data_IF_975108118779
#
_entry.id   IF_975108118779
#
_cell.length_a   1.000
_cell.length_b   1.000
_cell.length_c   1.000
_cell.angle_alpha   90.00
_cell.angle_beta   90.00
_cell.angle_gamma   90.00
#
_symmetry.space_group_name_H-M   'P 1'
#
loop_
_entity.id
_entity.type
_entity.pdbx_description
1 polymer ?
#
# COMPACT_ATOMS: atom_id res chain seq x y z
N UNK A 1 5.95 13.49 -39.42
CA UNK A 1 6.38 14.08 -38.10
C UNK A 1 5.74 13.18 -37.56
N UNK A 2 5.77 13.19 -36.36
CA UNK A 2 4.92 12.20 -35.02
C UNK A 2 6.20 11.12 -34.43
N UNK A 3 7.07 10.60 -34.40
CA UNK A 3 7.23 8.98 -33.53
C UNK A 3 8.76 9.77 -32.89
N UNK A 4 8.30 11.19 -31.82
CA UNK A 4 9.42 11.31 -30.86
C UNK A 4 8.92 10.80 -29.09
N UNK A 5 7.52 10.19 -29.19
CA UNK A 5 6.64 9.82 -28.18
C UNK A 5 6.81 8.40 -27.29
N UNK A 6 7.42 7.69 -28.51
CA UNK A 6 7.81 6.76 -28.10
C UNK A 6 8.66 5.78 -26.90
N UNK A 7 9.51 6.89 -26.49
CA UNK A 7 10.65 6.37 -25.21
C UNK A 7 10.30 6.81 -24.03
N UNK A 8 8.61 7.63 -23.65
CA UNK A 8 8.82 7.82 -22.20
C UNK A 8 7.03 7.08 -21.87
N UNK A 9 7.63 6.49 -20.68
CA UNK A 9 6.65 6.24 -19.46
C UNK A 9 6.21 6.91 -19.00
N UNK A 10 4.76 6.93 -18.48
CA UNK A 10 3.83 7.81 -17.99
C UNK A 10 3.93 6.89 -16.22
N UNK A 11 4.43 7.68 -15.05
CA UNK A 11 4.31 7.89 -13.96
C UNK A 11 3.29 8.46 -13.06
N UNK A 12 2.69 9.30 -13.66
CA UNK A 12 1.91 10.45 -13.07
C UNK A 12 1.36 11.20 -13.57
N UNK A 13 0.52 12.10 -13.22
CA UNK A 13 -0.15 13.23 -14.16
C UNK A 13 1.33 14.06 -14.73
N UNK A 14 1.03 14.22 -15.94
CA UNK A 14 2.30 15.27 -16.65
C UNK A 14 3.49 14.87 -16.14
N UNK A 15 4.14 13.43 -15.48
CA UNK A 15 5.68 13.37 -15.26
C UNK A 15 5.88 11.70 -16.20
N UNK A 16 6.66 11.65 -16.48
CA UNK A 16 7.34 10.88 -17.63
C UNK A 16 8.57 9.97 -17.31
N UNK A 17 8.96 8.63 -17.60
CA UNK A 17 10.29 8.87 -17.48
C UNK A 17 10.67 7.66 -18.46
N UNK A 18 11.91 7.82 -19.11
CA UNK A 18 12.14 7.26 -20.42
C UNK A 18 12.09 5.34 -20.00
N UNK A 19 11.90 5.30 -21.24
CA UNK A 19 11.69 3.47 -21.01
C UNK A 19 13.59 2.59 -20.60
N UNK A 20 14.23 3.22 -20.83
CA UNK A 20 15.62 2.93 -20.77
C UNK A 20 16.03 3.35 -19.05
N UNK A 21 15.77 4.33 -18.84
CA UNK A 21 15.11 4.55 -17.01
C UNK A 21 14.89 3.57 -16.38
N UNK A 22 13.58 3.75 -16.76
CA UNK A 22 12.34 2.61 -16.05
C UNK A 22 12.79 1.07 -16.38
N UNK A 23 13.72 0.61 -17.20
CA UNK A 23 14.42 -0.64 -17.24
C UNK A 23 15.75 -0.85 -16.69
N UNK A 24 16.33 -0.19 -16.14
CA UNK A 24 17.43 -0.02 -15.45
C UNK A 24 16.84 -0.14 -14.06
N UNK A 25 16.00 0.29 -13.69
CA UNK A 25 15.44 0.20 -12.22
C UNK A 25 14.60 -1.34 -12.20
N UNK A 26 14.04 -1.77 -13.54
CA UNK A 26 13.15 -2.67 -13.26
C UNK A 26 13.96 -3.97 -13.17
N UNK A 27 15.42 -3.56 -14.11
CA UNK A 27 16.40 -4.92 -14.09
C UNK A 27 17.14 -5.03 -12.03
N UNK A 28 17.31 -3.72 -11.74
CA UNK A 28 17.92 -3.78 -10.29
C UNK A 28 16.67 -4.10 -9.28
N UNK A 29 15.76 -3.76 -9.74
CA UNK A 29 14.60 -4.35 -8.66
C UNK A 29 14.31 -6.57 -8.62
N UNK A 30 14.59 -6.70 -10.07
CA UNK A 30 14.32 -7.75 -10.29
C UNK A 30 15.42 -8.64 -10.05
N UNK A 31 17.03 -8.29 -9.61
CA UNK A 31 17.70 -8.84 -9.00
C UNK A 31 17.36 -9.09 -7.54
N UNK A 32 16.98 -8.43 -6.94
CA UNK A 32 16.71 -8.51 -5.58
C UNK A 32 15.64 -9.55 -5.26
N UNK A 33 14.51 -9.72 -6.32
CA UNK A 33 13.91 -10.76 -5.98
C UNK A 33 13.96 -11.84 -7.18
N UNK A 34 15.09 -12.18 -7.75
CA UNK A 34 14.91 -13.21 -8.58
C UNK A 34 14.94 -14.59 -7.97
N UNK A 35 13.93 -15.13 -8.94
CA UNK A 35 12.76 -16.41 -8.81
C UNK A 35 12.47 -16.35 -7.51
N UNK A 36 11.82 -15.25 -6.71
CA UNK A 36 10.55 -14.85 -5.55
C UNK A 36 8.77 -14.65 -6.82
N UNK A 37 7.87 -14.64 -6.05
CA UNK A 37 6.74 -14.34 -6.34
C UNK A 37 6.89 -12.89 -6.43
N UNK A 38 7.69 -11.97 -5.89
CA UNK A 38 7.80 -10.54 -6.38
C UNK A 38 8.16 -9.98 -7.53
N UNK A 39 9.12 -10.85 -8.31
CA UNK A 39 9.40 -10.49 -9.22
C UNK A 39 8.43 -10.21 -10.33
N UNK A 40 9.15 -9.28 -11.32
CA UNK A 40 7.93 -8.35 -12.25
C UNK A 40 8.70 -9.09 -13.46
N UNK A 41 7.94 -9.14 -14.38
CA UNK A 41 7.63 -9.14 -15.86
C UNK A 41 7.60 -8.24 -16.51
N UNK A 42 7.76 -7.88 -17.80
CA UNK A 42 7.82 -6.68 -18.76
C UNK A 42 7.36 -7.38 -20.04
N UNK A 43 6.45 -6.72 -20.82
CA UNK A 43 6.17 -6.99 -22.84
C UNK A 43 6.10 -5.81 -22.81
N UNK A 44 6.25 -5.82 -24.09
CA UNK A 44 6.65 -4.83 -24.75
C UNK A 44 4.82 -5.10 -25.86
N UNK A 45 3.75 -3.76 -26.12
CA UNK A 45 2.54 -4.41 -26.28
C UNK A 45 2.00 -2.62 -27.08
N UNK A 46 1.74 -2.96 -28.22
CA UNK A 46 1.43 -1.13 -29.09
C UNK A 46 2.00 -0.24 -29.04
N UNK A 47 3.37 -1.14 -28.66
CA UNK A 47 5.02 0.11 -28.96
C UNK A 47 4.91 0.87 -27.11
N UNK A 48 4.02 0.42 -26.72
CA UNK A 48 4.40 0.64 -24.92
C UNK A 48 5.04 -0.01 -24.30
N UNK A 49 5.52 0.10 -23.51
CA UNK A 49 6.37 -0.71 -22.04
C UNK A 49 5.43 -1.15 -20.62
N UNK A 50 5.40 -2.32 -21.13
CA UNK A 50 4.28 -2.81 -19.93
C UNK A 50 4.81 -3.60 -18.64
N UNK A 51 5.11 -3.33 -17.44
CA UNK A 51 5.61 -4.06 -16.58
C UNK A 51 4.18 -4.57 -15.90
N UNK A 52 4.35 -5.91 -15.36
CA UNK A 52 3.24 -6.56 -14.93
C UNK A 52 3.69 -7.67 -13.90
N UNK A 53 2.88 -7.57 -12.48
CA UNK A 53 3.61 -8.45 -11.42
C UNK A 53 2.15 -8.09 -9.58
N UNK A 54 3.16 -8.52 -9.24
CA UNK A 54 2.61 -8.40 -7.54
C UNK A 54 3.02 -7.20 -6.93
N UNK A 55 2.27 -6.25 -6.31
CA UNK A 55 2.39 -5.28 -5.58
C UNK A 55 2.15 -5.01 -4.24
N UNK A 56 3.19 -5.12 -3.48
CA UNK A 56 2.68 -5.69 -1.81
C UNK A 56 2.40 -4.14 -1.42
N UNK A 57 1.20 -4.45 -0.84
CA UNK A 57 0.47 -2.77 0.11
C UNK A 57 0.62 -3.63 1.38
N UNK A 58 0.75 -2.42 2.23
CA UNK A 58 0.77 -2.83 3.94
C UNK A 58 -0.45 -1.95 3.91
N UNK A 59 -1.39 -2.69 4.84
CA UNK A 59 -2.62 -1.78 5.78
C UNK A 59 -1.64 -0.83 6.73
N UNK A 60 -2.23 0.66 6.89
CA UNK A 60 -2.31 1.61 7.56
C UNK A 60 -3.31 2.02 7.90
N UNK A 61 -4.45 1.58 7.41
CA UNK A 61 -5.60 2.17 8.66
C UNK A 61 -5.76 2.11 10.11
N UNK A 62 -6.54 2.88 10.73
CA UNK A 62 -6.71 3.32 12.13
C UNK A 62 -7.76 2.70 12.67
N UNK A 63 -8.73 3.39 11.85
CA UNK A 63 -10.30 2.95 12.08
C UNK A 63 -10.55 2.04 11.85
N UNK A 64 -11.89 1.34 12.21
CA UNK A 64 -12.64 -0.13 11.59
C UNK A 64 -12.96 0.44 10.28
N UNK A 65 -13.02 -0.74 9.41
CA UNK A 65 -13.33 -0.99 8.02
C UNK A 65 -14.83 -1.67 8.02
N UNK A 66 -15.57 -1.37 7.40
CA UNK A 66 -17.22 -2.04 6.80
C UNK A 66 -16.35 -3.13 5.74
N UNK A 67 -17.09 -4.44 5.79
CA UNK A 67 -17.48 -5.21 4.77
C UNK A 67 -18.72 -5.02 4.17
N UNK A 68 -18.80 -4.95 2.77
CA UNK A 68 -20.12 -5.53 2.88
C UNK A 68 -20.44 -6.75 2.98
N UNK A 69 -21.86 -6.98 3.52
CA UNK A 69 -22.00 -8.60 3.95
C UNK A 69 -23.45 -8.91 2.92
N UNK A 70 -22.65 -10.06 2.18
CA UNK A 70 -23.66 -11.38 0.97
C UNK A 70 -24.22 -10.88 2.14
N UNK A 71 -25.87 -10.79 2.11
CA UNK A 71 -27.21 -11.81 3.17
C UNK A 71 -27.19 -12.63 2.68
N UNK A 72 -27.22 -13.79 4.09
CA UNK A 72 -27.61 -14.87 4.14
C UNK A 72 -29.23 -14.83 3.18
N UNK A 73 -29.71 -14.81 2.38
CA UNK A 73 -30.99 -14.45 1.76
C UNK A 73 -30.81 -15.70 0.70
N UNK A 74 -29.52 -16.10 0.51
CA UNK A 74 -29.83 -17.43 -0.46
C UNK A 74 -29.22 -19.06 0.08
N UNK A 75 -29.18 -19.21 1.17
CA UNK A 75 -29.06 -20.31 1.81
C UNK A 75 -30.60 -20.93 1.47
N UNK A 76 -31.10 -21.14 0.16
CA UNK A 76 -32.07 -21.71 -0.29
C UNK A 76 -31.98 -21.91 -1.74
N UNK A 77 -31.28 -20.82 -2.85
CA UNK A 77 -31.68 -21.27 -4.42
C UNK A 77 -30.39 -22.28 -4.94
N UNK A 78 -30.82 -23.02 -5.49
CA UNK A 78 -29.37 -23.76 -6.29
C UNK A 78 -28.81 -22.82 -7.08
N UNK A 79 -27.93 -22.62 -7.10
CA UNK A 79 -26.51 -22.16 -8.00
C UNK A 79 -27.07 -22.28 -9.34
N UNK A 80 -27.34 -20.75 -10.50
CA UNK A 80 -27.85 -20.95 -11.23
C UNK A 80 -26.53 -21.53 -12.07
N UNK A 81 -26.37 -22.91 -12.95
CA UNK A 81 -25.32 -23.22 -13.56
C UNK A 81 -25.53 -22.60 -14.82
N UNK A 82 -24.03 -21.48 -15.64
CA UNK A 82 -24.22 -20.94 -16.23
C UNK A 82 -24.47 -21.02 -17.75
N UNK A 83 -25.95 -22.13 -18.16
CA UNK A 83 -26.05 -22.19 -19.65
C UNK A 83 -27.83 -21.30 -19.66
N UNK A 84 -27.99 -20.05 -19.36
CA UNK A 84 -29.03 -19.63 -20.27
C UNK A 84 -29.37 -17.88 -19.83
N UNK A 85 -28.88 -17.28 -21.17
CA UNK A 85 -29.01 -16.11 -20.91
C UNK A 85 -29.07 -16.29 -22.85
N UNK A 86 -30.07 -16.73 -23.34
CA UNK A 86 -30.45 -16.39 -24.98
C UNK A 86 -32.10 -15.91 -24.28
N UNK A 87 -32.27 -14.46 -24.87
CA UNK A 87 -33.20 -14.09 -25.42
C UNK A 87 -34.06 -13.55 -24.27
N UNK A 88 -33.74 -11.83 -24.24
CA UNK A 88 -34.89 -10.99 -24.22
C UNK A 88 -34.13 -9.76 -24.64
N UNK A 89 -34.23 -9.55 -25.96
CA UNK A 89 -33.89 -7.72 -25.71
C UNK A 89 -35.23 -6.45 -25.25
N UNK A 90 -33.95 -5.43 -25.03
CA UNK A 90 -34.38 -4.14 -25.40
C UNK A 90 -33.42 -3.06 -24.58
N UNK A 91 -33.04 -2.40 -25.26
CA UNK A 91 -32.73 -0.93 -25.52
C UNK A 91 -31.95 -0.36 -23.99
N UNK A 92 -30.51 -0.10 -23.91
CA UNK A 92 -29.60 1.23 -23.86
C UNK A 92 -28.47 1.29 -24.17
N UNK A 93 -27.98 2.00 -24.81
CA UNK A 93 -26.38 2.54 -25.28
C UNK A 93 -25.04 1.74 -24.91
N UNK A 94 -25.09 1.01 -26.27
CA UNK A 94 -23.49 1.12 -26.25
C UNK A 94 -22.45 1.90 -25.93
N UNK A 95 -21.77 1.90 -24.81
CA UNK A 95 -20.36 2.73 -24.81
C UNK A 95 -19.71 2.00 -23.31
N UNK A 96 -20.69 1.48 -22.20
CA UNK A 96 -19.51 1.21 -21.27
C UNK A 96 -19.98 -0.06 -20.96
N UNK A 97 -20.47 -1.08 -21.35
CA UNK A 97 -19.89 -2.96 -20.94
C UNK A 97 -18.85 -3.54 -21.79
N UNK A 98 -18.04 -3.02 -22.50
CA UNK A 98 -16.83 -3.24 -22.73
C UNK A 98 -15.92 -3.63 -21.59
N UNK A 99 -15.61 -2.23 -21.09
CA UNK A 99 -14.95 -1.88 -19.71
C UNK A 99 -15.13 -2.90 -18.57
N UNK A 100 -16.52 -3.28 -18.06
CA UNK A 100 -16.72 -4.21 -17.33
C UNK A 100 -16.89 -5.61 -17.30
N UNK A 101 -16.56 -6.50 -19.20
CA UNK A 101 -16.32 -7.42 -19.05
C UNK A 101 -14.83 -7.97 -18.96
N UNK A 102 -13.51 -6.80 -19.49
CA UNK A 102 -12.24 -7.04 -18.99
C UNK A 102 -12.01 -7.22 -17.80
N UNK A 103 -12.46 -6.17 -16.59
CA UNK A 103 -12.32 -6.51 -15.03
C UNK A 103 -13.09 -7.81 -14.66
N UNK A 104 -13.74 -8.11 -15.23
CA UNK A 104 -14.74 -9.76 -14.78
C UNK A 104 -13.82 -10.24 -15.15
N UNK A 105 -13.48 -11.00 -16.02
CA UNK A 105 -12.23 -11.63 -16.63
C UNK A 105 -10.81 -11.86 -15.73
N UNK A 106 -10.39 -10.65 -16.11
CA UNK A 106 -9.44 -10.20 -15.00
C UNK A 106 -8.90 -10.81 -13.77
N UNK A 107 -10.33 -10.34 -12.79
CA UNK A 107 -10.86 -10.68 -11.47
C UNK A 107 -10.49 -12.45 -11.24
N UNK A 108 -11.14 -13.13 -11.94
CA UNK A 108 -11.72 -14.84 -12.43
C UNK A 108 -9.90 -15.13 -12.00
N UNK A 109 -8.94 -14.64 -12.49
CA UNK A 109 -8.00 -15.25 -12.78
C UNK A 109 -6.70 -14.68 -11.93
N UNK A 110 -7.20 -14.66 -10.80
CA UNK A 110 -5.97 -13.57 -9.72
C UNK A 110 -6.62 -14.20 -8.62
N UNK A 111 -7.24 -15.21 -8.11
CA UNK A 111 -7.04 -15.78 -6.87
C UNK A 111 -5.91 -16.59 -6.20
N UNK A 112 -4.66 -15.96 -6.04
CA UNK A 112 -3.81 -16.76 -5.23
C UNK A 112 -3.34 -15.85 -3.84
N UNK A 113 -3.67 -16.50 -2.82
CA UNK A 113 -3.51 -16.17 -1.76
C UNK A 113 -2.10 -16.94 -0.71
N UNK A 114 -1.16 -16.13 -1.02
CA UNK A 114 -0.34 -16.83 -0.24
C UNK A 114 0.47 -15.94 1.13
N UNK A 115 -0.07 -16.58 2.17
CA UNK A 115 0.13 -16.37 3.79
C UNK A 115 1.87 -16.04 4.01
N UNK A 116 2.71 -15.08 4.47
CA UNK A 116 3.94 -15.41 5.45
C UNK A 116 3.50 -15.52 6.88
N UNK A 117 4.18 -16.44 7.34
CA UNK A 117 3.94 -16.69 8.86
C UNK A 117 5.62 -16.47 9.16
N UNK A 118 5.87 -15.41 10.27
CA UNK A 118 7.13 -15.32 10.91
C UNK A 118 6.91 -16.12 11.85
N UNK A 119 8.58 -17.00 11.71
CA UNK A 119 8.68 -17.57 13.51
C UNK A 119 10.17 -17.27 13.10
N UNK A 120 10.91 -16.74 14.04
CA UNK A 120 12.95 -16.58 14.36
C UNK A 120 13.33 -16.42 12.63
N UNK A 121 12.85 -15.21 12.56
CA UNK A 121 13.88 -14.39 11.89
C UNK A 121 14.43 -14.93 10.13
N UNK A 122 13.39 -16.13 9.87
CA UNK A 122 13.57 -16.57 8.73
C UNK A 122 12.29 -16.65 7.79
N UNK A 123 12.24 -16.62 6.10
CA UNK A 123 11.19 -16.55 5.66
C UNK A 123 10.71 -17.88 5.35
N UNK A 124 9.60 -18.15 5.40
CA UNK A 124 9.65 -19.87 4.97
C UNK A 124 7.94 -19.62 3.97
N UNK A 125 8.24 -20.10 2.60
CA UNK A 125 6.70 -19.83 2.05
C UNK A 125 6.24 -21.23 1.96
N UNK A 126 5.23 -21.56 2.61
CA UNK A 126 4.26 -22.30 2.52
C UNK A 126 3.32 -22.55 1.66
N UNK A 127 3.04 -23.52 0.43
CA UNK A 127 2.59 -23.62 -0.48
C UNK A 127 1.66 -25.21 -0.38
N UNK A 128 0.11 -25.22 -0.38
CA UNK A 128 -0.34 -26.05 -0.06
C UNK A 128 -0.91 -26.08 -1.50
N UNK A 129 -0.56 -27.02 -2.33
CA UNK A 129 -1.25 -27.56 -3.54
C UNK A 129 -2.60 -28.40 -2.92
N UNK A 130 -3.84 -27.89 -3.34
CA UNK A 130 -4.92 -29.29 -3.09
C UNK A 130 -4.93 -30.28 -4.28
N UNK A 131 -3.74 -31.33 -3.70
CA UNK A 131 -3.69 -32.77 -4.26
C UNK A 131 -4.51 -33.43 -3.73
N UNK A 132 -5.64 -33.80 -4.27
CA UNK A 132 -6.38 -35.33 -3.50
C UNK A 132 -5.39 -36.38 -3.59
N UNK A 133 -4.75 -36.59 -2.66
CA UNK A 133 -3.96 -38.19 -2.42
C UNK A 133 -4.73 -38.47 -1.23
N UNK A 134 -5.38 -39.81 -0.57
CA UNK A 134 -5.09 -40.44 0.24
C UNK A 134 -3.71 -40.96 0.39
N UNK A 135 -3.76 -41.24 1.80
CA UNK A 135 -2.34 -41.55 2.34
C UNK A 135 -2.42 -41.04 3.66
N UNK A 136 -2.20 -42.07 4.99
CA UNK A 136 -2.21 -42.62 5.96
C UNK A 136 -0.75 -41.15 6.38
N UNK A 137 -0.40 -40.64 7.33
CA UNK A 137 0.42 -40.62 8.09
C UNK A 137 0.25 -39.97 9.90
N UNK A 138 0.51 -41.00 10.25
CA UNK A 138 1.63 -40.90 12.01
C UNK A 138 1.78 -39.52 12.31
N UNK A 139 1.24 -39.90 13.69
CA UNK A 139 1.82 -38.71 14.27
C UNK A 139 3.52 -38.60 14.83
N UNK A 140 3.96 -37.71 14.65
CA UNK A 140 5.16 -37.35 15.64
C UNK A 140 5.48 -36.10 16.44
N UNK A 141 5.24 -36.53 17.38
CA UNK A 141 4.79 -35.39 18.74
C UNK A 141 6.51 -34.77 19.41
N UNK A 142 6.86 -33.49 19.05
CA UNK A 142 7.58 -32.98 20.24
C UNK A 142 7.41 -31.78 20.45
N UNK A 143 6.64 -31.61 21.76
CA UNK A 143 7.33 -31.08 22.82
C UNK A 143 7.00 -29.45 22.89
N UNK A 144 6.39 -29.63 23.96
CA UNK A 144 6.49 -28.62 25.40
C UNK A 144 4.78 -28.76 26.10
N UNK A 145 5.02 -29.62 27.41
CA UNK A 145 4.54 -28.80 28.01
C UNK A 145 4.72 -30.06 29.23
N UNK A 146 6.04 -29.87 30.07
CA UNK A 146 5.90 -30.92 31.40
C UNK A 146 4.93 -30.11 32.95
N UNK A 147 4.06 -31.19 33.09
CA UNK A 147 3.29 -30.71 34.63
C UNK A 147 3.32 -32.55 34.97
N UNK A 148 4.28 -32.90 36.09
CA UNK A 148 4.19 -34.09 36.35
C UNK A 148 3.40 -34.67 37.45
N UNK A 149 2.27 -35.31 37.44
CA UNK A 149 1.44 -35.72 39.01
C UNK A 149 1.51 -37.28 38.66
N UNK A 150 1.78 -37.80 39.84
CA UNK A 150 1.69 -39.19 40.15
C UNK A 150 0.56 -39.50 40.00
N UNK A 151 1.65 -41.13 39.49
CA UNK A 151 0.55 -42.07 39.45
C UNK A 151 0.04 -43.01 40.60
N UNK A 152 -1.45 -43.06 40.56
CA UNK A 152 -2.35 -44.23 41.33
C UNK A 152 -3.33 -44.86 40.50
N UNK A 153 -3.33 -45.91 40.51
CA UNK A 153 -4.04 -46.69 39.67
C UNK A 153 -5.25 -46.93 40.12
N UNK A 154 -6.71 -46.70 39.57
CA UNK A 154 -8.24 -47.48 40.17
C UNK A 154 -8.58 -47.30 38.41
N UNK A 155 -9.06 -48.50 37.86
CA UNK A 155 -9.93 -48.65 37.15
C UNK A 155 -11.31 -47.93 37.13
N UNK A 156 -11.80 -47.33 36.31
CA UNK A 156 -13.43 -46.95 36.36
C UNK A 156 -13.83 -46.35 34.79
N UNK A 157 -15.07 -47.36 34.53
CA UNK A 157 -16.24 -47.28 33.81
C UNK A 157 -16.55 -46.08 32.73
N UNK A 158 -16.67 -46.76 31.28
CA UNK A 158 -17.41 -45.31 30.02
C UNK A 158 -18.23 -44.28 30.74
N UNK A 159 -18.03 -43.27 30.62
CA UNK A 159 -19.07 -42.02 30.70
C UNK A 159 -18.96 -41.28 29.32
N UNK A 160 -19.80 -41.55 28.24
CA UNK A 160 -19.93 -40.69 27.70
C UNK A 160 -20.42 -39.29 27.59
N UNK A 161 -19.72 -38.22 27.12
CA UNK A 161 -20.05 -37.07 27.16
C UNK A 161 -19.66 -35.89 28.03
N UNK A 162 -18.58 -35.68 26.86
CA UNK A 162 -17.79 -33.83 26.84
C UNK A 162 -16.45 -33.61 26.63
N UNK A 163 -16.79 -33.98 25.25
CA UNK A 163 -15.99 -33.64 24.53
C UNK A 163 -16.57 -32.88 23.38
N UNK A 164 -17.42 -32.20 23.67
CA UNK A 164 -18.19 -30.56 23.47
C UNK A 164 -17.44 -29.42 22.82
N UNK A 165 -16.48 -29.50 24.13
CA UNK A 165 -16.16 -27.70 24.51
C UNK A 165 -14.68 -26.79 23.49
N UNK A 166 -14.83 -28.27 22.75
CA UNK A 166 -13.00 -27.39 21.89
C UNK A 166 -13.32 -27.38 20.54
N UNK A 167 -14.30 -28.23 20.10
CA UNK A 167 -14.96 -27.82 18.68
C UNK A 167 -15.66 -26.60 18.59
N UNK A 168 -16.51 -25.87 20.03
CA UNK A 168 -17.65 -25.25 19.22
C UNK A 168 -16.56 -23.64 19.23
N UNK A 169 -15.52 -23.11 19.52
CA UNK A 169 -14.68 -22.11 19.61
C UNK A 169 -14.51 -21.91 18.16
N UNK A 170 -14.41 -23.08 17.04
CA UNK A 170 -13.91 -22.78 15.52
C UNK A 170 -15.22 -22.50 15.03
N UNK A 171 -16.77 -22.49 15.02
CA UNK A 171 -17.12 -21.82 14.17
C UNK A 171 -17.45 -20.73 13.99
N UNK A 172 -16.82 -19.22 15.01
CA UNK A 172 -17.70 -17.92 14.65
C UNK A 172 -15.99 -16.73 14.09
N UNK A 173 -14.96 -17.83 13.26
CA UNK A 173 -13.96 -17.31 13.23
C UNK A 173 -14.09 -17.50 11.48
N UNK A 174 -14.51 -16.16 11.28
CA UNK A 174 -14.59 -15.57 9.60
C UNK A 174 -13.58 -14.56 9.31
N UNK A 175 -12.82 -15.04 8.43
CA UNK A 175 -11.68 -14.58 7.77
C UNK A 175 -11.72 -14.32 6.32
N UNK A 176 -11.57 -13.53 6.00
CA UNK A 176 -11.59 -12.51 4.53
C UNK A 176 -10.22 -12.95 3.86
N UNK A 177 -9.75 -13.68 2.95
CA UNK A 177 -8.02 -13.53 3.01
C UNK A 177 -7.09 -13.63 3.78
N UNK A 178 -7.56 -14.57 5.01
CA UNK A 178 -6.71 -14.70 5.78
C UNK A 178 -6.42 -13.42 7.11
N UNK A 179 -7.63 -12.41 6.80
CA UNK A 179 -7.92 -11.40 8.04
C UNK A 179 -8.87 -11.81 8.65
N UNK A 180 -8.96 -11.87 10.14
CA UNK A 180 -9.59 -11.81 11.08
C UNK A 180 -10.96 -10.86 10.97
N UNK A 181 -12.39 -10.67 10.39
CA UNK A 181 -13.22 -10.00 10.88
C UNK A 181 -14.36 -10.60 11.48
N UNK A 182 -15.31 -9.45 12.35
CA UNK A 182 -16.70 -9.96 12.80
C UNK A 182 -18.02 -10.06 12.11
N UNK A 183 -18.23 -11.32 11.79
CA UNK A 183 -19.44 -11.77 10.67
C UNK A 183 -20.25 -11.28 11.66
N UNK A 184 -20.88 -10.64 12.82
CA UNK A 184 -22.06 -10.20 12.93
C UNK A 184 -22.02 -8.44 13.33
N UNK A 185 -20.91 -8.14 12.73
CA UNK A 185 -20.66 -6.74 12.66
C UNK A 185 -19.95 -6.19 11.03
N UNK A 186 -19.93 -7.38 10.79
CA UNK A 186 -18.84 -7.07 9.12
C UNK A 186 -17.80 -6.19 9.29
N UNK A 187 -17.43 -6.14 10.65
CA UNK A 187 -16.00 -4.97 10.98
C UNK A 187 -14.71 -5.34 10.90
N UNK A 188 -13.91 -4.99 9.97
CA UNK A 188 -12.48 -5.30 9.58
C UNK A 188 -11.69 -4.54 9.99
N UNK A 189 -10.71 -4.80 10.89
CA UNK A 189 -9.64 -4.43 11.17
C UNK A 189 -8.75 -4.74 11.05
N UNK A 190 -7.56 -4.81 9.79
CA UNK A 190 -6.81 -5.39 10.28
C UNK A 190 -5.30 -4.97 10.76
N UNK A 191 -4.59 -5.82 11.10
CA UNK A 191 -3.26 -5.65 11.85
C UNK A 191 -2.54 -4.42 11.20
N UNK A 192 -2.21 -3.46 12.12
CA UNK A 192 -1.00 -2.47 11.48
C UNK A 192 0.24 -2.85 10.80
N UNK A 193 0.39 -2.88 9.28
CA UNK A 193 1.61 -3.29 8.89
C UNK A 193 1.74 -4.67 8.88
N UNK A 194 0.37 -5.49 8.63
CA UNK A 194 0.20 -6.14 8.02
C UNK A 194 0.05 -6.10 6.23
N UNK A 195 0.69 -6.91 5.77
CA UNK A 195 0.79 -6.93 4.08
C UNK A 195 -0.40 -7.52 2.92
N UNK A 196 -1.01 -7.47 1.71
CA UNK A 196 -1.61 -7.80 1.02
C UNK A 196 -0.93 -7.63 -0.48
N UNK A 197 -1.21 -8.36 -1.05
CA UNK A 197 -0.61 -8.58 -1.93
C UNK A 197 -1.57 -8.69 -3.47
N UNK A 198 -0.97 -7.23 -4.31
CA UNK A 198 -2.34 -7.16 -5.65
C UNK A 198 -1.41 -6.93 -7.00
N UNK A 199 -2.08 -8.28 -7.83
CA UNK A 199 -1.41 -8.32 -9.21
C UNK A 199 -2.29 -6.86 -9.85
N UNK A 200 -0.76 -6.26 -10.49
CA UNK A 200 -0.91 -4.84 -11.18
C UNK A 200 -0.04 -4.60 -12.22
N UNK A 201 -0.39 -3.82 -13.30
CA UNK A 201 0.66 -3.48 -14.01
C UNK A 201 1.04 -1.81 -14.29
N UNK A 202 1.75 -1.48 -15.16
CA UNK A 202 2.52 -0.56 -15.26
C UNK A 202 1.63 0.77 -15.43
N UNK A 203 0.63 0.26 -16.37
CA UNK A 203 -0.60 1.21 -16.59
C UNK A 203 -1.39 1.31 -15.88
N UNK A 204 -1.62 0.71 -14.64
CA UNK A 204 -2.63 0.66 -13.57
C UNK A 204 -2.52 2.32 -13.03
N UNK A 205 -3.52 3.08 -13.08
CA UNK A 205 -3.49 4.21 -11.90
C UNK A 205 -3.64 3.81 -10.29
N UNK A 206 -3.62 4.70 -9.72
CA UNK A 206 -3.81 4.43 -8.55
C UNK A 206 -4.79 4.43 -7.73
N UNK A 207 -6.21 4.97 -8.46
CA UNK A 207 -7.62 5.18 -8.76
C UNK A 207 -8.27 3.93 -8.97
N UNK A 208 -7.40 2.43 -9.88
CA UNK A 208 -7.19 1.34 -10.36
C UNK A 208 -6.84 0.75 -9.47
N UNK A 209 -5.33 0.48 -9.17
CA UNK A 209 -5.47 -0.39 -7.95
C UNK A 209 -6.10 -0.40 -6.39
N UNK A 210 -6.77 0.89 -6.21
CA UNK A 210 -7.47 0.96 -4.85
C UNK A 210 -8.61 0.19 -4.96
N UNK A 211 -9.65 0.20 -6.29
CA UNK A 211 -10.59 -0.45 -6.56
C UNK A 211 -10.45 -1.63 -6.67
N UNK A 212 -9.42 -2.24 -7.14
CA UNK A 212 -8.58 -3.44 -6.86
C UNK A 212 -8.50 -4.00 -5.90
N UNK A 213 -7.74 -3.10 -5.07
CA UNK A 213 -7.65 -3.57 -3.49
C UNK A 213 -9.21 -3.84 -2.57
N UNK A 214 -9.92 -2.96 -2.34
CA UNK A 214 -10.98 -2.56 -1.92
C UNK A 214 -12.40 -3.12 -2.52
N UNK A 215 -12.29 -3.81 -3.37
CA UNK A 215 -12.92 -4.69 -4.23
C UNK A 215 -12.71 -6.60 -3.89
N UNK A 216 -11.40 -6.36 -3.44
CA UNK A 216 -10.60 -7.74 -3.03
C UNK A 216 -11.12 -8.00 -1.79
N UNK A 217 -11.14 -6.72 -0.77
CA UNK A 217 -11.25 -6.93 0.64
C UNK A 217 -13.11 -6.54 0.91
N UNK A 218 -13.98 -6.79 -0.19
CA UNK A 218 -15.35 -6.55 -0.45
C UNK A 218 -15.55 -4.67 0.95
N UNK A 219 -14.70 -4.61 0.67
CA UNK A 219 -15.23 -3.24 1.59
C UNK A 219 -16.44 -2.11 1.16
N UNK A 220 -17.25 -1.96 2.22
CA UNK A 220 -18.12 -1.10 1.09
C UNK A 220 -17.81 0.43 1.25
N UNK A 221 -16.76 0.96 2.10
CA UNK A 221 -16.11 2.58 2.48
C UNK A 221 -15.91 2.81 1.02
N UNK A 222 -16.53 4.30 1.03
CA UNK A 222 -15.71 4.95 0.20
C UNK A 222 -14.63 4.91 -0.23
N UNK A 223 -13.80 4.72 -1.81
CA UNK A 223 -12.35 4.39 -2.22
C UNK A 223 -11.52 6.45 -1.75
N UNK A 224 -12.41 7.11 -1.58
CA UNK A 224 -11.95 8.45 -1.47
C UNK A 224 -11.66 8.53 0.10
N UNK A 225 -12.46 7.49 0.97
CA UNK A 225 -11.78 7.63 2.24
C UNK A 225 -10.36 7.21 2.68
N UNK A 226 -9.74 6.82 1.70
CA UNK A 226 -8.33 5.95 1.63
C UNK A 226 -7.49 6.62 0.65
N UNK A 227 -6.52 6.51 0.57
CA UNK A 227 -5.40 6.79 -0.37
C UNK A 227 -4.18 5.69 -0.08
N UNK A 228 -3.55 5.20 -1.08
CA UNK A 228 -2.02 5.07 -0.94
C UNK A 228 -0.85 5.89 -0.70
N UNK A 229 -0.28 5.89 0.21
CA UNK A 229 1.13 6.14 0.63
C UNK A 229 2.77 5.91 0.55
N UNK A 230 3.43 6.18 -0.03
CA UNK A 230 5.08 5.90 -0.01
C UNK A 230 5.39 5.96 1.43
N UNK A 231 5.91 5.41 2.07
CA UNK A 231 6.40 5.53 3.48
C UNK A 231 8.04 5.38 3.15
N UNK A 232 8.56 6.20 3.44
CA UNK A 232 10.30 5.91 4.02
C UNK A 232 10.72 5.93 5.02
N UNK A 233 12.06 5.16 5.13
CA UNK A 233 12.52 4.86 6.38
C UNK A 233 12.74 6.18 7.39
N UNK A 234 13.16 7.03 6.61
CA UNK A 234 13.37 8.51 6.81
C UNK A 234 12.72 9.44 7.45
N UNK A 235 11.43 9.21 7.48
CA UNK A 235 10.33 9.51 7.62
C UNK A 235 9.41 10.45 6.57
N UNK A 236 9.49 10.27 5.40
CA UNK A 236 9.04 10.58 4.27
C UNK A 236 7.87 9.79 4.30
N UNK A 237 6.62 10.99 4.10
CA UNK A 237 5.27 10.29 3.68
C UNK A 237 5.20 10.95 2.87
N UNK A 238 4.86 9.90 1.33
CA UNK A 238 4.16 11.16 0.15
C UNK A 238 3.02 10.43 -0.70
N UNK A 239 1.87 11.22 -0.32
CA UNK A 239 0.14 10.47 -1.07
C UNK A 239 0.44 10.37 -2.32
N UNK A 240 -0.21 9.30 -2.82
CA UNK A 240 -0.04 9.19 -4.78
C UNK A 240 -1.33 9.68 -4.64
N UNK A 241 -1.00 10.50 -5.82
CA UNK A 241 -2.27 11.38 -6.77
C UNK A 241 -2.88 10.02 -7.58
N UNK A 242 -4.43 10.46 -7.52
CA UNK A 242 -5.72 9.46 -8.27
C UNK A 242 -4.79 8.69 -10.04
N UNK A 243 -4.31 9.81 -10.41
CA UNK A 243 -3.78 9.43 -11.88
C UNK A 243 -2.23 8.88 -11.59
N UNK A 244 -1.39 8.98 -10.25
CA UNK A 244 0.16 8.17 -10.33
C UNK A 244 -0.59 6.36 -10.61
N UNK A 245 0.85 6.24 -11.15
CA UNK A 245 1.04 4.77 -11.60
C UNK A 245 2.29 3.82 -10.35
N UNK A 246 0.98 3.16 -9.63
CA UNK A 246 2.03 2.52 -8.20
C UNK A 246 2.72 1.73 -8.57
N UNK A 247 2.90 0.88 -9.14
CA UNK A 247 3.67 -0.40 -10.11
C UNK A 247 5.16 0.48 -10.42
N UNK A 248 4.99 1.46 -11.32
CA UNK A 248 6.27 2.29 -11.83
C UNK A 248 6.97 3.02 -10.42
N UNK A 249 6.03 3.32 -9.99
CA UNK A 249 6.54 4.26 -8.58
C UNK A 249 7.29 3.05 -8.06
N UNK A 250 7.02 2.52 -7.41
CA UNK A 250 7.60 1.14 -6.82
C UNK A 250 8.46 0.68 -7.45
N UNK A 251 8.70 0.42 -8.11
CA UNK A 251 10.11 0.11 -9.43
C UNK A 251 11.11 1.22 -9.38
N UNK A 252 10.89 2.58 -9.34
CA UNK A 252 11.54 3.59 -9.26
C UNK A 252 12.27 3.74 -8.11
N UNK A 253 11.30 3.77 -6.53
CA UNK A 253 11.48 3.54 -5.11
C UNK A 253 12.31 2.54 -4.95
N UNK A 254 12.58 1.36 -5.61
CA UNK A 254 13.46 -0.09 -5.44
C UNK A 254 12.88 -1.55 -4.63
N UNK A 255 12.92 -2.11 -4.60
CA UNK A 255 12.63 -3.38 -4.01
C UNK A 255 12.45 -3.59 -2.44
N UNK A 256 12.78 -2.72 -1.92
CA UNK A 256 13.90 -3.22 -0.33
C UNK A 256 12.15 -2.57 0.23
N UNK A 257 11.66 -3.46 1.00
CA UNK A 257 9.95 -2.93 1.78
C UNK A 257 10.93 -2.56 3.15
N UNK A 258 12.13 -3.02 3.60
CA UNK A 258 13.10 -2.18 4.95
C UNK A 258 12.65 -0.85 4.67
N UNK A 259 13.15 -0.21 3.22
CA UNK A 259 13.60 1.04 2.89
C UNK A 259 12.29 2.20 2.48
N UNK A 260 11.53 1.29 1.46
CA UNK A 260 10.17 2.20 1.14
C UNK A 260 9.18 0.90 1.06
N UNK A 261 7.86 1.42 1.76
CA UNK A 261 6.86 0.73 1.66
C UNK A 261 5.53 1.07 1.47
N UNK A 262 4.24 0.74 -0.06
CA UNK A 262 3.42 1.46 0.24
C UNK A 262 2.16 1.26 1.37
N UNK A 263 1.53 1.89 1.55
CA UNK A 263 0.42 1.77 2.62
C UNK A 263 -0.79 2.46 2.16
N UNK A 264 -1.58 1.46 2.62
CA UNK A 264 -3.16 2.04 2.34
C UNK A 264 -3.88 2.30 3.87
N UNK A 265 -3.91 4.14 3.85
CA UNK A 265 -4.40 4.89 4.80
C UNK A 265 -5.79 5.64 4.05
N UNK A 266 -5.67 6.58 5.86
CA UNK A 266 -7.29 7.33 5.47
C UNK A 266 -6.64 8.51 5.12
N UNK A 267 -7.53 9.11 4.31
CA UNK A 267 -7.10 10.27 4.16
C UNK A 267 -6.88 11.64 4.88
N UNK A 268 -7.93 11.67 5.98
CA UNK A 268 -7.78 12.60 6.84
C UNK A 268 -6.65 12.54 8.07
N UNK A 269 -6.31 11.60 8.25
CA UNK A 269 -5.26 11.72 9.38
C UNK A 269 -4.32 11.17 8.68
N UNK A 270 -3.58 11.50 7.70
CA UNK A 270 -1.89 11.14 7.85
C UNK A 270 -1.81 12.40 6.39
N UNK A 271 -0.95 13.33 7.25
CA UNK A 271 -0.03 14.21 6.34
C UNK A 271 1.30 14.03 5.97
N UNK A 272 1.30 14.99 4.42
CA UNK A 272 2.11 14.28 3.36
C UNK A 272 3.80 15.08 4.34
N UNK A 273 4.81 14.46 4.40
CA UNK A 273 5.62 14.77 5.14
C UNK A 273 7.22 14.83 4.11
N UNK A 274 7.63 15.86 3.30
CA UNK A 274 8.83 15.34 2.77
C UNK A 274 10.10 15.22 3.84
N UNK A 275 10.87 15.17 2.65
CA UNK A 275 12.38 15.15 3.10
C UNK A 275 12.67 15.70 4.12
N UNK A 276 13.04 17.04 4.00
CA UNK A 276 13.76 18.28 4.87
C UNK A 276 13.23 18.09 6.45
N UNK A 277 11.78 18.16 6.09
CA UNK A 277 10.41 17.94 7.36
C UNK A 277 10.79 16.94 8.57
N UNK A 278 11.07 15.26 7.21
CA UNK A 278 11.44 14.52 8.25
C UNK A 278 12.29 14.22 8.71
N UNK A 279 13.50 14.70 8.34
CA UNK A 279 15.00 14.81 9.69
C UNK A 279 14.18 15.59 11.37
N UNK A 280 13.52 16.34 11.05
CA UNK A 280 12.65 17.02 12.99
C UNK A 280 11.68 16.50 13.23
N UNK A 281 10.93 15.01 12.58
CA UNK A 281 9.99 14.42 13.07
C UNK A 281 10.73 13.52 14.21
N UNK A 282 11.54 13.25 14.40
CA UNK A 282 12.41 12.69 15.48
C UNK A 282 12.89 13.01 16.50
N UNK A 283 12.37 14.85 16.64
CA UNK A 283 12.74 15.57 17.78
C UNK A 283 11.71 16.11 18.60
N UNK A 284 11.87 15.70 20.02
CA UNK A 284 10.51 16.03 20.63
C UNK A 284 10.35 17.85 20.59
N UNK A 285 8.75 18.17 20.40
CA UNK A 285 8.59 19.77 21.03
C UNK A 285 8.83 20.36 21.03
N UNK A 286 9.85 20.89 22.76
CA UNK A 286 10.53 21.52 22.73
C UNK A 286 11.97 21.55 22.23
N UNK A 287 12.55 20.73 21.81
CA UNK A 287 13.92 20.82 20.94
C UNK A 287 13.48 21.52 19.63
N UNK A 288 12.20 21.16 18.90
CA UNK A 288 11.83 22.24 17.51
C UNK A 288 11.90 23.28 18.24
N UNK A 289 11.00 23.60 19.25
CA UNK A 289 10.95 24.87 19.71
C UNK A 289 12.51 25.83 19.81
N UNK A 290 13.28 25.41 20.31
CA UNK A 290 14.52 25.80 20.51
C UNK A 290 15.06 26.21 19.15
N UNK A 291 15.50 25.35 18.03
CA UNK A 291 15.36 25.35 17.09
C UNK A 291 14.57 26.99 16.03
N UNK A 292 13.22 26.66 16.17
CA UNK A 292 12.55 28.36 15.78
C UNK A 292 12.96 29.05 16.59
N UNK A 293 13.61 29.41 17.68
CA UNK A 293 13.79 30.77 18.53
C UNK A 293 15.44 30.79 18.25
N UNK A 294 16.39 30.04 17.96
CA UNK A 294 17.38 29.77 17.39
C UNK A 294 17.67 30.71 16.23
N UNK A 295 16.68 30.18 15.24
CA UNK A 295 16.36 30.79 13.50
C UNK A 295 16.16 32.42 13.41
N UNK A 296 15.10 32.54 14.78
CA UNK A 296 14.67 33.77 14.35
C UNK A 296 15.53 34.86 15.18
N UNK A 297 16.34 34.69 16.10
CA UNK A 297 17.30 34.95 16.63
C UNK A 297 18.32 35.80 15.77
N UNK A 298 19.12 34.38 15.04
CA UNK A 298 19.96 34.87 13.81
C UNK A 298 19.51 35.80 12.71
N UNK A 299 18.25 35.66 12.69
CA UNK A 299 17.41 36.21 11.23
C UNK A 299 17.60 37.59 11.19
N UNK A 300 16.95 37.62 12.60
CA UNK A 300 17.26 39.17 13.35
C UNK A 300 18.66 39.63 13.26
N UNK A 301 19.55 39.23 13.93
CA UNK A 301 20.67 39.67 13.90
C UNK A 301 21.28 39.95 12.26
N UNK A 302 20.58 39.47 11.40
CA UNK A 302 21.00 39.31 9.82
C UNK A 302 20.37 40.80 9.42
N UNK A 303 19.26 40.62 9.37
CA UNK A 303 18.04 41.42 9.44
C UNK A 303 18.71 43.09 9.59
N UNK A 304 18.99 43.16 11.03
CA UNK A 304 20.01 43.96 11.70
C UNK A 304 20.98 44.73 10.73
N UNK A 305 22.36 43.53 10.82
CA UNK A 305 23.37 44.32 9.76
C UNK A 305 23.16 44.44 8.59
N UNK A 306 22.05 43.89 7.80
CA UNK A 306 21.87 44.32 6.44
C UNK A 306 20.85 45.50 6.95
N UNK A 307 19.99 45.77 7.45
CA UNK A 307 19.81 47.65 7.47
C UNK A 307 20.54 48.41 7.89
N UNK A 308 21.71 48.03 8.85
CA UNK A 308 22.78 48.74 8.92
C UNK A 308 23.35 49.23 7.78
N UNK A 309 23.83 48.10 7.49
CA UNK A 309 24.76 48.63 5.60
C UNK A 309 23.62 49.25 4.79
N UNK A 310 22.70 49.10 4.58
CA UNK A 310 21.85 49.66 3.82
C UNK A 310 21.38 51.02 3.96
N UNK A 311 22.00 51.84 5.50
CA UNK A 311 21.37 52.67 5.80
C UNK A 311 22.74 53.75 5.94
N UNK A 312 23.86 52.84 5.89
CA UNK A 312 25.17 53.60 5.64
C UNK A 312 25.56 53.86 3.91
N UNK A 313 24.91 53.03 3.05
CA UNK A 313 25.25 53.08 1.51
C UNK A 313 24.16 53.94 1.26
N UNK A 314 23.01 54.28 1.76
CA UNK A 314 22.00 55.42 1.32
C UNK A 314 22.59 56.73 2.17
N UNK A 315 23.52 56.39 3.01
CA UNK A 315 23.96 58.23 3.24
C UNK A 315 24.78 58.22 2.38
N UNK A 316 25.93 57.69 2.33
CA UNK A 316 26.80 57.96 0.98
C UNK A 316 26.30 58.37 -0.22
N UNK A 317 25.45 57.55 -0.75
CA UNK A 317 24.85 58.02 -1.91
C UNK A 317 23.99 59.55 -1.74
N UNK A 318 23.42 59.69 -0.74
CA UNK A 318 23.10 61.12 -0.39
C UNK A 318 23.78 62.18 -0.24
N UNK A 319 25.00 61.77 0.29
CA UNK A 319 26.45 62.80 0.36
C UNK A 319 26.82 63.07 -0.90
N UNK A 320 26.75 62.09 -2.14
CA UNK A 320 27.30 62.40 -3.52
C UNK A 320 26.33 63.32 -3.94
N UNK A 321 25.07 62.80 -3.83
CA UNK A 321 24.18 63.94 -5.09
C UNK A 321 24.15 64.89 -4.56
N UNK A 322 23.97 65.36 -2.97
CA UNK A 322 24.62 67.09 -2.51
C UNK A 322 25.65 67.82 -2.78
N UNK A 323 27.03 66.98 -2.65
CA UNK A 323 27.90 67.40 -3.78
C UNK A 323 27.71 67.65 -5.14
N UNK A 324 27.08 67.33 -5.58
CA UNK A 324 26.86 67.36 -6.74
C UNK A 324 26.28 68.37 -7.42
N UNK A 325 24.59 68.14 -6.54
CA UNK A 325 24.17 69.56 -6.84
C UNK A 325 25.12 70.90 -6.26
N UNK A 326 25.74 71.02 -5.30
CA UNK A 326 26.42 71.91 -4.95
C UNK A 326 27.50 72.69 -6.29
N UNK A 327 27.68 71.20 -6.66
CA UNK A 327 28.44 71.83 -7.71
C UNK A 327 28.57 72.61 -9.04
N UNK A 328 27.20 72.18 -9.33
CA UNK A 328 26.05 72.96 -10.41
C UNK A 328 25.68 74.52 -10.76
N UNK A 329 25.77 74.80 -9.16
CA UNK A 329 25.25 75.81 -8.61
C UNK A 329 26.02 76.77 -8.64
N UNK A 330 27.38 76.49 -9.05
CA UNK A 330 28.30 77.84 -9.07
C UNK A 330 28.84 77.79 -10.64
#
# INVERSE_FOLDING_TARGET
MDSEDSDKVQIGENKFVSKSILLSHLNTYNLYYKGGALQLRHREEEGEMIIEGLLNVFWGVRRPIRLQMEDEKEAGRPRPSLTSLTDQSKVFSEEKEEAGKYILEFLNSHVFTVYASYRNDCVCLVGFVTAHLAGEEQQDSTLSDRIARAKSDVGGRRISGRRLGIRRVRRNRCSFNGHFYNHKTAVFTPAFGSVTNVRVNSCMTTAQVMRVLLNKFKIENSPDEFSLYIVHTSGERHRLKPKDHPLALRVLRGPCEQVSKMFLMETDQVEEVTYDVAQYIKFELPVLQSFIAKLQEEEEREMQKLKKRYADMQRIIKKYMRSLADSTTR
#
